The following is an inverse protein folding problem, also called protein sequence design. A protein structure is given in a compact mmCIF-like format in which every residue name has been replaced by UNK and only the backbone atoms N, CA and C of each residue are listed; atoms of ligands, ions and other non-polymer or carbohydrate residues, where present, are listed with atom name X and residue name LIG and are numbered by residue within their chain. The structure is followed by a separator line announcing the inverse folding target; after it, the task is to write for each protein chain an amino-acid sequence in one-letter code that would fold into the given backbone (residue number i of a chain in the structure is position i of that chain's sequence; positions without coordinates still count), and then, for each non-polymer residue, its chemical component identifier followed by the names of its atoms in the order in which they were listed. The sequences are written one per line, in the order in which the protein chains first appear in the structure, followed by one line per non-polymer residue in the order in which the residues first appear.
data_IF_836655530226
#
_entry.id   IF_836655530226
#
_cell.length_a   1.000
_cell.length_b   1.000
_cell.length_c   1.000
_cell.angle_alpha   90.00
_cell.angle_beta   90.00
_cell.angle_gamma   90.00
#
_symmetry.space_group_name_H-M   'P 1'
#
loop_
_entity.id
_entity.type
_entity.pdbx_description
1 polymer ?
#
# COMPACT_ATOMS: atom_id res chain seq x y z
N UNK A 1 32.18 16.77 -6.29
CA UNK A 1 30.99 16.57 -7.65
C UNK A 1 30.97 14.60 -7.67
N UNK A 2 29.98 14.85 -6.95
CA UNK A 2 28.32 14.11 -7.64
C UNK A 2 28.62 13.12 -7.13
N UNK A 3 27.94 12.47 -6.59
CA UNK A 3 26.40 12.53 -6.29
C UNK A 3 25.73 11.23 -7.25
N UNK A 4 24.92 10.47 -6.31
CA UNK A 4 24.03 9.34 -6.74
C UNK A 4 24.89 8.25 -6.51
N UNK A 5 24.20 7.50 -5.00
CA UNK A 5 22.76 6.78 -5.62
C UNK A 5 22.12 6.46 -3.78
N UNK A 6 21.59 7.40 -3.29
CA UNK A 6 20.54 7.23 -2.05
C UNK A 6 19.73 6.89 -3.42
N UNK A 7 19.33 5.76 -3.87
CA UNK A 7 18.05 4.83 -4.16
C UNK A 7 17.61 4.26 -3.16
N UNK A 8 16.42 4.61 -2.74
CA UNK A 8 15.17 3.98 -1.63
C UNK A 8 15.89 2.91 -1.26
N UNK A 9 16.21 2.53 0.11
CA UNK A 9 16.41 1.14 0.38
C UNK A 9 15.18 0.86 1.13
N UNK A 10 14.68 -0.26 -0.13
CA UNK A 10 13.53 -1.09 0.56
C UNK A 10 14.08 -2.09 1.54
N UNK A 11 13.40 -1.69 2.56
CA UNK A 11 13.62 -2.62 3.75
C UNK A 11 13.74 -4.57 3.47
N UNK A 12 15.09 -4.44 3.02
CA UNK A 12 15.38 -5.72 2.94
C UNK A 12 14.94 -6.63 3.69
N UNK A 13 14.33 -7.66 3.08
CA UNK A 13 13.45 -8.82 3.96
C UNK A 13 14.31 -9.25 5.02
N UNK A 14 14.11 -9.11 6.54
CA UNK A 14 15.26 -10.08 7.31
C UNK A 14 15.95 -11.60 6.76
N UNK A 15 14.64 -12.37 6.14
CA UNK A 15 14.95 -13.47 5.39
C UNK A 15 16.31 -13.63 5.03
N UNK A 16 16.90 -12.29 4.06
CA UNK A 16 17.99 -12.56 3.28
C UNK A 16 18.60 -11.79 4.40
N UNK A 17 18.73 -11.71 5.46
CA UNK A 17 20.13 -11.44 6.18
C UNK A 17 20.39 -12.45 7.28
N UNK A 18 19.24 -13.00 7.71
CA UNK A 18 19.56 -13.88 8.34
C UNK A 18 19.55 -15.84 7.71
N UNK A 19 19.29 -15.38 6.37
CA UNK A 19 19.32 -16.85 5.59
C UNK A 19 19.74 -16.82 4.62
N UNK A 20 20.81 -18.29 4.40
CA UNK A 20 21.85 -18.52 3.38
C UNK A 20 20.72 -19.31 2.51
N UNK A 21 20.00 -18.53 1.42
CA UNK A 21 18.42 -19.76 0.65
C UNK A 21 19.03 -20.12 -0.41
N UNK A 22 20.59 -20.14 -0.42
CA UNK A 22 21.31 -21.62 -1.23
C UNK A 22 21.37 -22.66 -0.20
N UNK A 23 21.56 -22.61 0.92
CA UNK A 23 21.70 -23.71 1.69
C UNK A 23 20.17 -24.33 2.13
N UNK A 24 19.28 -23.19 2.16
CA UNK A 24 17.87 -23.74 2.50
C UNK A 24 17.54 -24.41 1.37
N UNK A 25 17.62 -24.32 0.17
CA UNK A 25 17.07 -25.01 -1.01
C UNK A 25 17.91 -26.27 -1.27
N UNK A 26 19.31 -26.55 -0.47
CA UNK A 26 19.83 -27.64 -0.89
C UNK A 26 19.45 -28.96 1.01
N UNK A 27 19.24 -28.30 1.75
CA UNK A 27 18.20 -28.80 2.94
C UNK A 27 16.89 -29.42 2.47
N UNK A 28 16.31 -28.69 1.67
CA UNK A 28 14.94 -28.84 0.74
C UNK A 28 15.26 -30.06 0.18
N UNK A 29 16.26 -30.13 -1.20
CA UNK A 29 16.17 -31.42 -1.76
C UNK A 29 16.80 -32.72 -0.84
N UNK A 30 17.96 -32.84 0.46
CA UNK A 30 18.24 -33.53 1.18
C UNK A 30 16.86 -34.48 1.67
N UNK A 31 15.71 -33.23 2.20
CA UNK A 31 14.57 -33.59 2.62
C UNK A 31 13.73 -34.44 1.65
N UNK A 32 13.70 -34.06 0.26
CA UNK A 32 13.28 -34.80 -0.41
C UNK A 32 13.35 -36.27 -0.70
N UNK A 33 14.82 -36.26 -0.36
CA UNK A 33 15.45 -37.98 -0.70
C UNK A 33 15.08 -39.17 0.56
N UNK A 34 14.50 -38.21 1.58
CA UNK A 34 14.27 -39.18 3.12
C UNK A 34 13.43 -40.01 2.88
N UNK A 35 13.89 -41.53 2.61
CA UNK A 35 12.77 -42.70 2.26
C UNK A 35 11.78 -42.82 3.34
N UNK A 36 12.44 -42.09 4.82
CA UNK A 36 11.42 -42.24 6.14
C UNK A 36 10.33 -41.17 6.01
N UNK A 37 9.37 -41.37 5.83
CA UNK A 37 8.13 -40.36 5.60
C UNK A 37 7.90 -39.61 7.06
N UNK A 38 8.12 -40.32 8.26
CA UNK A 38 7.71 -39.66 9.32
C UNK A 38 8.86 -38.38 9.68
N UNK A 39 9.93 -39.42 9.50
CA UNK A 39 11.54 -38.15 9.66
C UNK A 39 11.19 -37.09 8.47
N UNK A 40 10.64 -37.21 7.08
CA UNK A 40 10.40 -36.34 6.51
C UNK A 40 9.56 -35.29 6.79
N UNK A 41 8.65 -35.79 6.79
CA UNK A 41 7.52 -34.66 7.14
C UNK A 41 7.64 -33.91 9.26
N UNK A 42 8.28 -34.10 9.71
CA UNK A 42 9.08 -33.93 10.90
C UNK A 42 9.82 -32.50 10.76
N UNK A 43 11.12 -32.94 9.83
CA UNK A 43 11.76 -32.47 8.73
C UNK A 43 11.11 -30.86 8.62
N UNK A 44 10.29 -31.08 7.53
CA UNK A 44 9.29 -30.23 7.16
C UNK A 44 8.72 -29.07 8.21
N UNK A 45 8.23 -29.80 8.64
CA UNK A 45 7.47 -29.03 9.89
C UNK A 45 8.17 -28.14 11.04
N UNK A 46 9.80 -28.68 11.39
CA UNK A 46 10.35 -27.99 11.41
C UNK A 46 10.93 -26.56 10.95
N UNK A 47 11.32 -27.17 9.27
CA UNK A 47 11.26 -26.07 8.73
C UNK A 47 10.59 -24.78 8.67
N UNK A 48 9.53 -25.18 8.28
CA UNK A 48 7.91 -24.05 8.51
C UNK A 48 7.71 -23.73 9.60
N UNK A 49 8.25 -24.01 11.05
CA UNK A 49 8.35 -23.04 11.98
C UNK A 49 9.80 -22.58 12.21
N UNK A 50 10.84 -22.53 11.57
CA UNK A 50 11.79 -21.97 11.40
C UNK A 50 11.65 -20.54 10.87
N UNK A 51 11.06 -20.65 9.50
CA UNK A 51 10.37 -19.74 8.20
C UNK A 51 8.85 -19.17 8.80
N UNK A 52 8.00 -19.36 9.33
CA UNK A 52 6.74 -18.76 9.83
C UNK A 52 7.83 -18.02 11.25
N UNK A 53 8.81 -18.17 11.73
CA UNK A 53 9.46 -17.24 13.05
C UNK A 53 9.81 -16.14 12.45
N UNK A 54 10.96 -16.55 11.10
CA UNK A 54 11.79 -15.32 11.11
C UNK A 54 10.23 -14.25 9.75
N UNK A 55 9.03 -14.70 9.13
CA UNK A 55 8.38 -13.84 8.83
C UNK A 55 7.85 -13.52 9.97
N UNK A 56 7.50 -13.82 10.71
CA UNK A 56 6.85 -13.16 12.17
C UNK A 56 7.55 -12.02 12.43
N UNK A 57 8.86 -12.15 12.95
CA UNK A 57 9.59 -10.81 12.82
C UNK A 57 10.06 -10.24 11.93
N UNK A 58 9.98 -9.91 10.95
CA UNK A 58 10.13 -9.37 9.28
C UNK A 58 8.60 -8.71 9.99
N UNK A 59 7.40 -9.18 9.99
CA UNK A 59 6.39 -8.69 9.72
C UNK A 59 6.39 -7.53 11.28
N UNK A 60 6.54 -7.57 12.42
CA UNK A 60 6.50 -7.16 13.25
C UNK A 60 7.80 -5.72 13.11
N UNK A 61 8.92 -5.83 12.58
CA UNK A 61 10.02 -5.01 12.05
C UNK A 61 9.01 -4.01 11.66
N UNK A 62 8.47 -4.79 10.45
CA UNK A 62 7.74 -3.41 9.21
C UNK A 62 6.43 -2.75 10.34
N UNK A 63 5.63 -3.72 10.55
CA UNK A 63 4.76 -3.00 11.52
C UNK A 63 5.00 -1.42 12.64
N UNK A 64 6.18 -2.02 13.38
CA UNK A 64 6.75 -1.01 13.87
C UNK A 64 7.10 -0.06 13.28
N UNK A 65 8.12 0.05 12.58
CA UNK A 65 8.69 1.02 11.54
C UNK A 65 7.18 2.18 11.11
N UNK A 66 5.98 1.20 10.52
CA UNK A 66 4.74 1.72 10.00
C UNK A 66 4.43 2.92 11.00
N UNK A 67 4.18 2.15 12.36
CA UNK A 67 3.68 2.80 13.80
C UNK A 67 4.34 3.97 14.54
N UNK A 68 5.54 3.99 14.06
CA UNK A 68 6.56 5.41 14.13
C UNK A 68 6.23 6.44 13.16
N UNK A 69 6.59 5.37 12.03
CA UNK A 69 6.06 7.17 10.80
C UNK A 69 4.40 7.59 10.76
N UNK A 70 3.15 6.63 11.65
CA UNK A 70 2.23 7.25 11.74
C UNK A 70 2.11 8.02 12.98
N UNK A 71 3.17 7.38 14.11
CA UNK A 71 3.63 8.72 15.28
C UNK A 71 3.82 10.19 14.96
N UNK A 72 4.84 9.87 13.75
CA UNK A 72 5.76 11.31 13.72
C UNK A 72 5.02 12.27 13.50
N UNK A 73 3.87 12.13 12.47
CA UNK A 73 2.98 12.51 11.35
C UNK A 73 1.64 13.13 12.63
N UNK A 74 1.33 12.33 13.64
CA UNK A 74 0.71 13.11 14.95
C UNK A 74 0.96 13.75 15.47
N UNK A 75 2.10 13.93 15.34
CA UNK A 75 3.64 14.53 16.61
C UNK A 75 3.79 16.05 15.33
N UNK A 76 3.51 16.16 14.23
CA UNK A 76 3.48 17.58 13.28
C UNK A 76 2.62 17.80 13.54
N UNK A 77 1.53 17.38 14.23
CA UNK A 77 0.16 18.00 14.41
C UNK A 77 -1.34 17.78 13.55
N UNK A 78 -1.01 16.32 12.67
CA UNK A 78 -2.09 15.97 12.28
C UNK A 78 -2.68 15.41 13.00
N UNK A 79 -4.00 15.24 12.71
CA UNK A 79 -5.32 14.84 13.41
C UNK A 79 -6.20 14.08 12.25
N UNK A 80 -5.63 12.84 12.89
CA UNK A 80 -6.76 11.36 12.45
C UNK A 80 -8.03 11.07 13.00
N UNK A 81 -9.31 11.36 12.47
CA UNK A 81 -10.69 10.74 13.45
C UNK A 81 -10.97 9.97 12.18
N UNK A 82 -11.66 8.60 12.87
CA UNK A 82 -11.92 7.57 12.77
C UNK A 82 -13.75 8.02 12.05
N UNK A 83 -13.95 8.02 10.95
CA UNK A 83 -15.53 7.93 10.03
C UNK A 83 -16.02 6.22 9.58
N UNK A 84 -16.79 6.92 9.11
CA UNK A 84 -18.07 5.38 8.26
C UNK A 84 -17.24 5.58 6.89
N UNK A 85 -16.44 4.41 6.64
CA UNK A 85 -15.33 4.50 5.67
C UNK A 85 -16.77 3.88 4.40
N UNK A 86 -17.94 3.32 4.93
CA UNK A 86 -19.52 2.63 3.83
C UNK A 86 -19.78 4.27 2.92
N UNK A 87 -19.55 5.25 3.82
CA UNK A 87 -20.50 6.93 3.44
C UNK A 87 -19.43 7.49 2.70
N UNK A 88 -17.88 7.30 3.00
CA UNK A 88 -16.64 7.59 2.14
C UNK A 88 -16.18 7.56 0.89
N UNK A 89 -16.60 6.13 1.07
CA UNK A 89 -16.48 5.25 0.06
C UNK A 89 -17.35 5.27 -0.88
N UNK A 90 -18.89 5.23 -0.72
CA UNK A 90 -20.23 6.04 -1.65
C UNK A 90 -19.61 7.18 -2.01
N UNK A 91 -19.26 8.25 -1.63
CA UNK A 91 -18.86 9.50 -1.72
C UNK A 91 -17.71 9.25 -3.64
N UNK A 92 -16.88 8.53 -2.75
CA UNK A 92 -15.99 8.29 -3.68
C UNK A 92 -16.14 7.81 -5.12
N UNK A 93 -17.51 6.96 -5.06
CA UNK A 93 -18.02 5.84 -6.29
C UNK A 93 -18.79 6.76 -6.72
N UNK A 94 -19.53 7.60 -6.46
CA UNK A 94 -20.58 8.92 -6.81
C UNK A 94 -19.82 9.87 -7.72
N UNK A 95 -18.42 10.31 -7.30
CA UNK A 95 -17.89 11.63 -7.44
C UNK A 95 -17.18 10.96 -9.00
N UNK A 96 -16.09 9.98 -8.73
CA UNK A 96 -15.02 9.16 -9.61
C UNK A 96 -15.63 7.98 -10.21
N UNK A 97 -16.17 7.21 -9.60
CA UNK A 97 -16.92 5.78 -10.46
C UNK A 97 -17.84 6.22 -11.28
N UNK A 98 -19.04 7.02 -11.18
CA UNK A 98 -20.18 7.31 -12.00
C UNK A 98 -19.71 7.81 -13.25
N UNK A 99 -18.60 8.48 -13.47
CA UNK A 99 -17.46 8.95 -14.48
C UNK A 99 -17.56 8.02 -15.92
N UNK A 100 -17.64 7.05 -14.91
CA UNK A 100 -17.22 6.05 -16.33
C UNK A 100 -18.49 4.96 -16.41
N UNK A 101 -18.75 4.69 -17.74
CA UNK A 101 -20.18 4.04 -18.25
C UNK A 101 -20.21 2.42 -17.83
N UNK A 102 -21.75 2.05 -17.14
CA UNK A 102 -21.54 0.55 -17.03
C UNK A 102 -21.06 -0.54 -17.81
N UNK A 103 -20.95 0.11 -19.30
CA UNK A 103 -20.51 -0.64 -20.76
C UNK A 103 -19.27 -0.79 -20.48
N UNK A 104 -18.42 0.16 -20.46
CA UNK A 104 -16.88 0.32 -20.18
C UNK A 104 -16.23 -0.42 -19.42
N UNK A 105 -17.30 -0.39 -17.63
CA UNK A 105 -16.93 -1.10 -16.65
C UNK A 105 -17.60 -2.70 -16.84
N UNK A 106 -18.51 -3.01 -17.72
CA UNK A 106 -18.10 -4.19 -17.60
C UNK A 106 -17.54 -4.91 -18.60
N UNK A 107 -17.04 -4.13 -19.46
CA UNK A 107 -15.72 -4.53 -20.99
C UNK A 107 -14.65 -4.77 -20.25
N UNK A 108 -14.37 -3.75 -19.42
CA UNK A 108 -12.97 -4.00 -18.41
C UNK A 108 -12.82 -5.00 -17.35
N UNK A 109 -13.97 -5.75 -17.22
CA UNK A 109 -14.39 -6.55 -15.59
C UNK A 109 -14.15 -6.06 -14.64
N UNK A 110 -14.89 -4.81 -14.30
CA UNK A 110 -14.01 -3.49 -13.55
C UNK A 110 -14.79 -4.17 -12.22
N UNK A 111 -15.83 -4.87 -12.23
CA UNK A 111 -17.02 -5.12 -11.08
C UNK A 111 -16.51 -5.83 -9.70
N UNK A 112 -15.60 -6.39 -10.19
CA UNK A 112 -14.93 -7.19 -8.98
C UNK A 112 -13.78 -7.09 -8.82
N UNK A 113 -12.89 -5.85 -8.90
CA UNK A 113 -11.34 -5.08 -9.33
C UNK A 113 -11.41 -4.24 -8.48
N UNK A 114 -10.15 -3.87 -8.01
CA UNK A 114 -10.44 -2.42 -7.49
C UNK A 114 -10.52 -1.25 -7.80
N UNK A 115 -11.09 -0.18 -7.05
CA UNK A 115 -11.22 1.14 -7.33
C UNK A 115 -10.28 2.09 -8.47
N UNK A 116 -9.03 1.84 -8.20
CA UNK A 116 -7.69 2.48 -8.73
C UNK A 116 -8.18 1.93 -10.57
N UNK A 117 -8.26 0.56 -10.63
CA UNK A 117 -7.90 0.61 -12.10
C UNK A 117 -8.97 1.63 -12.86
N UNK A 118 -10.15 2.16 -12.30
CA UNK A 118 -10.47 3.60 -13.31
C UNK A 118 -9.50 4.18 -13.72
N UNK A 119 -8.42 4.18 -13.28
CA UNK A 119 -7.28 4.86 -13.87
C UNK A 119 -6.14 3.91 -14.84
N UNK A 120 -5.86 2.76 -14.05
CA UNK A 120 -4.77 2.02 -14.67
C UNK A 120 -5.20 1.24 -15.54
N UNK A 121 -6.57 1.26 -16.09
CA UNK A 121 -7.41 0.69 -17.56
C UNK A 121 -7.76 1.86 -18.47
N UNK A 122 -7.07 3.36 -17.98
CA UNK A 122 -7.91 4.66 -18.54
C UNK A 122 -9.02 5.07 -19.10
N UNK A 123 -9.70 4.33 -18.15
CA UNK A 123 -11.66 4.87 -18.03
C UNK A 123 -11.32 6.34 -17.98
N UNK A 124 -10.66 7.11 -17.52
CA UNK A 124 -10.61 8.47 -16.17
C UNK A 124 -9.45 8.69 -16.90
N UNK A 125 -9.26 9.98 -17.03
CA UNK A 125 -8.02 10.57 -17.24
C UNK A 125 -7.24 10.95 -15.61
N UNK A 126 -6.26 10.55 -15.51
CA UNK A 126 -5.03 11.06 -14.27
C UNK A 126 -4.05 11.10 -14.61
N UNK A 127 -2.91 12.39 -13.72
CA UNK A 127 -1.79 12.17 -14.10
C UNK A 127 -1.17 11.30 -12.97
N UNK A 128 0.30 10.58 -13.32
CA UNK A 128 0.29 9.34 -12.80
C UNK A 128 1.77 9.71 -12.29
N UNK A 129 2.69 8.76 -11.62
CA UNK A 129 3.92 8.54 -10.75
C UNK A 129 4.51 9.93 -10.30
N UNK A 130 5.57 10.99 -10.63
CA UNK A 130 5.78 11.61 -9.96
C UNK A 130 5.53 13.41 -10.48
N UNK A 131 4.66 13.49 -11.47
CA UNK A 131 3.51 14.30 -11.57
C UNK A 131 2.40 14.40 -10.56
N UNK A 132 1.83 13.55 -10.35
CA UNK A 132 0.73 12.97 -9.05
C UNK A 132 1.39 13.00 -8.03
N UNK A 133 2.34 12.68 -7.75
CA UNK A 133 3.13 13.14 -6.11
C UNK A 133 3.02 14.83 -6.26
N UNK A 134 3.98 15.46 -7.08
CA UNK A 134 4.02 16.79 -6.98
C UNK A 134 2.95 17.56 -7.14
N UNK A 135 1.74 17.16 -7.54
CA UNK A 135 0.48 17.77 -7.62
C UNK A 135 -0.53 17.57 -6.28
N UNK A 136 -0.03 16.71 -5.77
CA UNK A 136 -0.09 16.15 -4.63
C UNK A 136 0.51 16.69 -3.37
N UNK A 137 1.79 17.45 -3.35
CA UNK A 137 2.26 18.13 -2.82
C UNK A 137 2.10 19.54 -2.84
N UNK A 138 1.86 20.10 -3.92
CA UNK A 138 1.00 21.34 -4.13
C UNK A 138 -0.48 22.03 -3.78
N UNK A 139 -1.50 20.98 -4.33
CA UNK A 139 -2.77 21.15 -4.01
C UNK A 139 -3.13 22.15 -2.38
N UNK A 140 -4.17 22.61 -2.17
CA UNK A 140 -4.33 23.00 -0.72
C UNK A 140 -5.31 22.18 -0.56
N UNK A 141 -4.92 21.48 0.65
CA UNK A 141 -5.21 19.90 1.16
C UNK A 141 -5.42 20.65 2.93
N UNK A 142 -6.54 21.16 3.43
CA UNK A 142 -6.24 21.40 4.79
C UNK A 142 -7.24 20.10 5.38
N UNK A 143 -8.05 19.73 5.32
CA UNK A 143 -8.95 18.71 5.63
C UNK A 143 -9.61 17.47 4.16
N UNK A 144 -8.88 16.39 4.51
CA UNK A 144 -9.28 15.22 2.96
C UNK A 144 -9.74 13.91 4.26
N UNK A 145 -10.36 13.14 3.40
CA UNK A 145 -10.41 11.69 3.86
C UNK A 145 -9.12 10.50 2.95
N UNK A 146 -8.94 9.58 4.23
CA UNK A 146 -8.05 8.50 3.52
C UNK A 146 -8.78 7.56 3.74
N UNK A 147 -9.05 6.57 3.05
CA UNK A 147 -9.66 5.28 3.22
C UNK A 147 -8.88 4.22 2.49
N UNK A 148 -8.97 3.13 2.63
CA UNK A 148 -8.20 1.81 1.93
C UNK A 148 -9.48 0.62 1.17
N UNK A 149 -8.71 0.15 0.59
CA UNK A 149 -10.12 -1.04 -0.32
C UNK A 149 -10.13 -2.34 0.89
N UNK A 150 -9.27 -2.71 1.63
CA UNK A 150 -9.13 -3.97 2.44
C UNK A 150 -9.13 -3.89 3.37
N UNK A 151 -8.87 -2.45 4.10
CA UNK A 151 -9.62 -1.81 5.74
C UNK A 151 -10.59 -1.89 5.96
N UNK A 152 -11.64 -1.88 6.96
CA UNK A 152 -12.86 -1.38 7.19
C UNK A 152 -12.72 -0.01 7.72
N UNK A 153 -11.75 0.40 7.69
CA UNK A 153 -11.15 1.73 8.80
C UNK A 153 -11.30 2.99 7.47
N UNK A 154 -11.46 4.01 7.78
CA UNK A 154 -11.65 5.29 7.37
C UNK A 154 -11.22 6.73 7.79
N UNK A 155 -10.50 7.49 7.64
CA UNK A 155 -10.40 8.43 8.49
C UNK A 155 -10.60 10.24 7.76
N UNK A 156 -10.92 11.15 8.43
CA UNK A 156 -10.90 12.32 8.10
C UNK A 156 -9.69 12.52 9.05
N UNK A 157 -8.89 13.38 8.17
CA UNK A 157 -7.12 14.00 8.00
C UNK A 157 -7.69 15.05 7.94
N UNK A 158 -7.35 16.15 9.39
CA UNK A 158 -7.20 17.58 9.82
C UNK A 158 -5.56 18.06 9.50
N UNK A 159 -5.41 18.75 9.21
CA UNK A 159 -4.03 19.63 9.27
C UNK A 159 -2.99 18.81 7.83
N UNK A 160 -3.74 18.07 6.90
CA UNK A 160 -3.81 17.68 5.69
C UNK A 160 -2.52 18.38 5.00
N UNK A 161 -2.03 19.68 5.30
CA UNK A 161 -1.36 20.22 4.50
C UNK A 161 0.30 19.86 4.67
N UNK A 162 0.12 19.22 6.23
CA UNK A 162 1.54 18.61 6.69
C UNK A 162 1.83 17.27 6.16
N UNK A 163 0.61 16.69 5.71
CA UNK A 163 1.32 15.42 4.47
C UNK A 163 2.09 16.21 3.09
N UNK A 164 3.21 15.45 2.99
CA UNK A 164 3.63 15.33 1.55
C UNK A 164 3.96 13.59 0.89
N UNK A 165 3.79 13.64 -0.10
CA UNK A 165 4.23 12.38 -0.73
C UNK A 165 5.10 11.79 -0.44
N UNK A 166 6.53 11.80 0.05
CA UNK A 166 7.60 11.19 0.62
C UNK A 166 7.06 10.55 1.68
N UNK A 167 6.30 11.80 2.71
CA UNK A 167 5.77 11.05 3.71
C UNK A 167 4.81 9.47 3.61
N UNK A 168 4.01 9.63 2.50
CA UNK A 168 3.37 8.46 2.37
C UNK A 168 4.26 7.34 1.88
N UNK A 169 5.06 7.71 1.08
CA UNK A 169 6.31 6.63 0.55
C UNK A 169 6.57 6.23 1.53
N UNK A 170 7.05 6.49 2.46
CA UNK A 170 7.71 6.28 3.59
C UNK A 170 6.65 5.06 4.08
N UNK A 171 5.40 5.72 4.57
CA UNK A 171 4.76 4.61 4.87
C UNK A 171 3.97 2.96 4.23
N UNK A 172 3.80 3.58 2.84
CA UNK A 172 3.73 2.37 2.30
C UNK A 172 5.38 1.58 1.88
N UNK A 173 5.94 1.62 1.84
CA UNK A 173 7.18 0.93 2.04
C UNK A 173 6.42 -0.12 3.24
N UNK A 174 6.26 0.55 4.47
CA UNK A 174 5.96 -0.85 5.80
C UNK A 174 4.57 -0.67 6.00
N UNK A 175 3.62 -0.34 5.19
CA UNK A 175 1.87 -0.79 4.96
C UNK A 175 1.49 -2.01 5.57
N UNK A 176 1.59 -2.50 6.74
CA UNK A 176 0.36 -3.85 6.50
C UNK A 176 -0.55 -3.85 5.11
N UNK A 177 -0.83 -5.28 4.66
CA UNK A 177 -1.62 -5.66 3.74
C UNK A 177 -2.74 -5.00 3.72
N UNK A 178 -3.61 -4.97 4.38
CA UNK A 178 -4.56 -4.22 4.57
C UNK A 178 -4.87 -2.64 4.38
N UNK A 179 -3.80 -2.36 4.94
CA UNK A 179 -3.76 -0.69 4.60
C UNK A 179 -3.31 -0.68 3.47
N UNK A 180 -3.04 -1.60 2.61
CA UNK A 180 -2.08 -1.25 1.32
C UNK A 180 -3.75 -0.36 0.09
N UNK A 181 -3.46 0.21 -0.60
CA UNK A 181 -4.57 0.73 -2.07
C UNK A 181 -5.20 1.87 -1.26
N UNK A 182 -4.17 2.66 -0.99
CA UNK A 182 -4.28 3.74 -0.01
C UNK A 182 -4.94 5.11 -0.96
N UNK A 183 -6.35 5.58 -0.65
CA UNK A 183 -6.69 6.33 -1.12
C UNK A 183 -6.79 7.36 -0.33
N UNK A 184 -6.67 9.00 -1.11
CA UNK A 184 -7.01 10.13 -0.68
C UNK A 184 -7.67 10.86 -1.03
N UNK A 185 -8.84 11.36 -0.22
CA UNK A 185 -10.34 12.15 -1.37
C UNK A 185 -10.79 13.14 -0.60
N UNK A 186 -10.96 14.45 -1.53
CA UNK A 186 -11.55 16.10 -1.11
C UNK A 186 -12.96 15.69 -2.00
N UNK A 187 -13.72 15.39 -1.11
CA UNK A 187 -14.72 15.66 -2.13
C UNK A 187 -15.51 17.44 -1.84
N UNK A 188 -14.80 18.42 -1.44
CA UNK A 188 -14.92 19.52 -1.70
C UNK A 188 -14.57 20.05 -2.87
N UNK A 189 -12.93 20.03 -2.90
CA UNK A 189 -12.42 20.27 -4.18
C UNK A 189 -12.23 19.15 -5.46
N UNK A 190 -12.34 18.21 -5.12
CA UNK A 190 -13.57 16.95 -6.59
C UNK A 190 -12.21 16.66 -6.78
N UNK A 191 -11.24 15.88 -5.57
CA UNK A 191 -9.53 15.47 -6.23
C UNK A 191 -9.46 14.44 -5.46
N UNK A 192 -8.78 13.17 -6.14
CA UNK A 192 -8.95 12.00 -5.69
C UNK A 192 -7.11 11.95 -5.43
N UNK A 193 -5.83 11.14 -4.76
CA UNK A 193 -4.94 10.91 -5.01
C UNK A 193 -4.41 9.47 -4.57
N UNK A 194 -4.46 8.33 -5.02
CA UNK A 194 -4.34 7.29 -5.02
C UNK A 194 -3.08 6.70 -5.06
N UNK A 195 -2.60 5.37 -4.15
CA UNK A 195 -1.45 4.51 -3.96
C UNK A 195 -2.21 2.98 -3.96
N UNK A 196 -1.67 2.72 -5.31
CA UNK A 196 -1.92 1.15 -5.52
C UNK A 196 -1.18 0.45 -4.25
N UNK A 197 -1.49 -0.47 -4.47
CA UNK A 197 -0.73 -2.14 -3.61
C UNK A 197 0.55 -2.40 -5.02
N UNK A 198 0.15 -2.00 -6.18
CA UNK A 198 1.25 -2.79 -7.41
C UNK A 198 2.44 -1.51 -7.27
N UNK A 199 3.42 -1.57 -7.02
CA UNK A 199 4.15 -0.24 -6.80
C UNK A 199 4.62 0.65 -8.39
N UNK A 200 4.45 -0.48 -9.35
CA UNK A 200 4.78 0.39 -11.26
C UNK A 200 3.40 0.91 -11.31
N UNK A 201 2.53 0.44 -10.98
CA UNK A 201 1.50 1.21 -11.87
C UNK A 201 0.50 2.50 -11.35
N UNK A 202 1.04 3.19 -9.99
CA UNK A 202 0.69 4.44 -9.38
C UNK A 202 2.32 5.39 -8.65
N UNK A 203 1.91 6.17 -8.24
CA UNK A 203 0.64 6.60 -7.45
C UNK A 203 -0.02 7.56 -8.99
N UNK A 204 -1.59 7.74 -8.62
CA UNK A 204 -2.26 8.31 -9.60
C UNK A 204 -2.94 9.47 -8.73
N UNK A 205 -3.16 10.95 -9.58
CA UNK A 205 -3.54 11.84 -8.69
C UNK A 205 -4.91 12.65 -10.10
N UNK A 206 -5.78 12.85 -9.66
CA UNK A 206 -6.96 12.95 -10.62
C UNK A 206 -7.94 14.21 -9.81
N UNK A 207 -8.19 15.46 -10.80
CA UNK A 207 -9.11 16.70 -10.45
C UNK A 207 -10.33 16.27 -11.55
N UNK A 208 -11.45 16.61 -11.26
CA UNK A 208 -12.52 17.07 -11.92
C UNK A 208 -13.39 17.68 -12.06
N UNK A 209 -12.44 18.92 -11.79
CA UNK A 209 -12.85 20.40 -12.01
C UNK A 209 -13.52 20.73 -13.09
#
# INVERSE_FOLDING_TARGET
MNGIEEEGRYMESIMFRIMNLKELHLLQDEMESIEDLAEREERVRLLEKVMECITDYDVHVREYAFKQNVKELLERGIVLEQVDREEIVRNWDTMFGSLVSEDLKSLNGYKDQFRWHVFSYELLSAIKGDEAKNRFDEIDKNELYIFFDYADEAYVVKNAHLITSKDIERLEENCPLDYKDIYFFDPKSKWTYIIPHEVYIGPFFCDIQ
#
